data_IF_608613220215
#
_entry.id   IF_608613220215
#
_cell.length_a   1.000
_cell.length_b   1.000
_cell.length_c   1.000
_cell.angle_alpha   90.00
_cell.angle_beta   90.00
_cell.angle_gamma   90.00
#
_symmetry.space_group_name_H-M   'P 1'
#
loop_
_entity.id
_entity.type
_entity.pdbx_description
1 polymer ?
#
# COMPACT_ATOMS: atom_id res chain seq x y z
N UNK A 1 -9.90 -1.25 6.25
CA UNK A 1 -8.87 -1.67 6.94
C UNK A 1 -8.61 -0.14 8.12
N UNK A 2 -7.87 -0.48 9.34
CA UNK A 2 -7.65 0.48 10.61
C UNK A 2 -6.17 0.90 10.31
N UNK A 3 -5.55 1.97 11.39
CA UNK A 3 -4.42 2.16 11.66
C UNK A 3 -3.38 1.25 11.61
N UNK A 4 -3.99 0.08 12.27
CA UNK A 4 -2.65 -0.76 12.28
C UNK A 4 -2.42 -1.64 11.64
N UNK A 5 -3.32 -1.67 10.69
CA UNK A 5 -2.93 -2.44 9.24
C UNK A 5 -2.07 -1.54 7.95
N UNK A 6 -2.54 -0.81 8.21
CA UNK A 6 -2.02 0.28 7.40
C UNK A 6 -0.28 0.20 7.89
N UNK A 7 -0.33 0.86 9.02
CA UNK A 7 0.95 0.29 9.69
C UNK A 7 2.14 -0.63 9.71
N UNK A 8 1.11 -1.80 9.20
CA UNK A 8 1.79 -3.11 9.24
C UNK A 8 1.85 -3.63 7.40
N UNK A 9 1.67 -2.49 6.75
CA UNK A 9 1.32 -3.17 5.66
C UNK A 9 0.68 -4.11 4.99
N UNK A 10 -0.25 -4.64 5.80
CA UNK A 10 -1.39 -5.84 5.66
C UNK A 10 -2.70 -5.29 4.92
N UNK A 11 -2.39 -6.10 3.72
CA UNK A 11 -4.20 -6.10 2.72
C UNK A 11 -5.22 -6.56 2.91
N UNK A 12 -6.57 -6.37 3.29
CA UNK A 12 -7.71 -7.16 2.58
C UNK A 12 -8.48 -7.45 1.68
N UNK A 13 -8.51 -8.37 1.08
CA UNK A 13 -9.21 -8.56 0.19
C UNK A 13 -10.36 -7.46 0.03
N UNK A 14 -10.56 -6.78 -1.38
CA UNK A 14 -11.47 -5.94 -1.81
C UNK A 14 -12.40 -6.57 -1.30
N UNK A 15 -13.76 -5.51 -0.60
CA UNK A 15 -15.58 -6.05 -0.79
C UNK A 15 -16.19 -4.94 -1.52
N UNK A 16 -16.85 -5.78 -2.02
CA UNK A 16 -18.37 -5.04 -2.84
C UNK A 16 -18.64 -4.22 -2.00
N UNK A 17 -19.03 -3.03 -2.07
CA UNK A 17 -20.41 -2.57 -2.00
C UNK A 17 -21.65 -2.41 -2.02
N UNK A 18 -22.70 -2.84 -0.82
CA UNK A 18 -24.17 -3.28 -1.09
C UNK A 18 -25.10 -2.39 -0.78
N UNK A 19 -24.38 -1.59 -0.02
CA UNK A 19 -25.58 -0.33 0.28
C UNK A 19 -24.53 0.98 0.66
N UNK A 20 -25.33 2.10 1.05
CA UNK A 20 -24.54 3.51 1.13
C UNK A 20 -25.87 4.23 1.65
N UNK A 21 -25.75 4.69 3.25
CA UNK A 21 -26.66 5.43 3.94
C UNK A 21 -25.59 7.04 4.02
N UNK A 22 -26.26 7.82 3.57
CA UNK A 22 -25.45 9.30 3.31
C UNK A 22 -25.40 9.81 5.03
N UNK A 23 -27.21 9.58 5.37
CA UNK A 23 -27.59 10.09 6.36
C UNK A 23 -27.17 9.72 7.79
N UNK A 24 -26.72 8.60 7.41
CA UNK A 24 -26.28 7.81 8.76
C UNK A 24 -24.71 7.67 9.01
N UNK A 25 -24.31 8.08 7.22
CA UNK A 25 -22.94 7.61 7.06
C UNK A 25 -21.97 6.42 7.21
N UNK A 26 -23.22 5.51 6.94
CA UNK A 26 -22.89 4.25 6.70
C UNK A 26 -22.62 3.31 5.48
N UNK A 27 -21.97 2.09 5.31
CA UNK A 27 -21.74 1.38 4.10
C UNK A 27 -21.39 0.29 4.77
N UNK A 28 -22.28 -0.41 4.14
CA UNK A 28 -22.58 -1.92 3.80
C UNK A 28 -21.67 -2.77 2.48
N UNK A 29 -21.10 -3.40 3.41
CA UNK A 29 -20.04 -4.50 2.58
C UNK A 29 -20.66 -5.59 2.35
N UNK A 30 -20.76 -6.78 1.05
CA UNK A 30 -21.49 -7.84 0.81
C UNK A 30 -20.30 -8.82 1.91
N UNK A 31 -19.68 -8.59 2.73
CA UNK A 31 -18.52 -9.84 3.90
C UNK A 31 -17.76 -8.54 4.28
N UNK A 32 -17.95 -8.79 5.47
CA UNK A 32 -17.55 -8.10 6.89
C UNK A 32 -15.85 -8.34 7.06
N UNK A 33 -14.70 -6.79 6.86
CA UNK A 33 -14.12 -6.83 7.42
C UNK A 33 -13.23 -7.84 8.67
N UNK A 34 -12.35 -8.25 8.27
CA UNK A 34 -11.52 -9.24 9.65
C UNK A 34 -10.81 -8.48 10.81
N UNK A 35 -10.83 -7.03 9.90
CA UNK A 35 -9.95 -6.06 11.55
C UNK A 35 -11.58 -5.04 11.69
N UNK A 36 -12.94 -5.38 11.78
CA UNK A 36 -13.55 -4.51 12.12
C UNK A 36 -14.06 -5.35 13.52
N UNK A 37 -13.01 -5.21 14.46
CA UNK A 37 -13.08 -5.55 15.91
C UNK A 37 -13.59 -3.75 16.21
N UNK A 38 -14.58 -3.65 17.01
CA UNK A 38 -15.31 -2.61 17.88
C UNK A 38 -14.43 -1.63 18.85
N UNK A 39 -13.50 -1.13 18.11
CA UNK A 39 -12.30 -0.66 18.92
C UNK A 39 -12.71 1.25 18.52
N UNK A 40 -13.25 1.15 19.41
CA UNK A 40 -13.59 2.95 19.26
C UNK A 40 -12.24 3.71 19.19
N UNK A 41 -11.30 3.40 19.60
CA UNK A 41 -9.90 4.40 19.47
C UNK A 41 -9.41 3.93 18.14
N UNK A 42 -9.58 2.90 17.47
CA UNK A 42 -8.98 2.66 16.06
C UNK A 42 -9.78 3.77 14.83
N UNK A 43 -9.42 4.36 13.75
CA UNK A 43 -9.86 4.85 12.88
C UNK A 43 -10.47 3.85 11.52
N UNK A 44 -11.17 3.22 11.03
CA UNK A 44 -11.34 3.14 10.14
C UNK A 44 -10.73 3.63 8.38
N UNK A 45 -10.41 2.91 7.28
CA UNK A 45 -10.18 3.98 6.70
C UNK A 45 -11.08 2.84 5.29
N UNK A 46 -11.95 3.54 4.69
CA UNK A 46 -12.22 2.84 3.36
C UNK A 46 -11.77 3.48 2.19
N UNK A 47 -10.78 2.81 1.36
CA UNK A 47 -10.78 3.54 -0.28
C UNK A 47 -11.38 2.45 -1.62
N UNK A 48 -12.09 3.53 -2.06
CA UNK A 48 -13.17 2.63 -3.32
C UNK A 48 -12.51 2.87 -4.34
N UNK A 49 -12.72 1.67 -4.92
CA UNK A 49 -12.31 1.05 -6.44
C UNK A 49 -13.62 0.43 -7.25
N UNK A 50 -13.94 1.72 -8.45
CA UNK A 50 -14.98 1.26 -9.21
C UNK A 50 -14.25 0.98 -10.48
N UNK A 51 -13.61 0.51 -11.01
CA UNK A 51 -13.10 -0.10 -12.44
C UNK A 51 -13.38 -1.30 -12.01
N UNK A 52 -13.90 -1.80 -13.38
CA UNK A 52 -14.35 -3.36 -13.81
C UNK A 52 -13.56 -3.91 -14.46
N UNK A 53 -13.50 -5.37 -14.66
CA UNK A 53 -12.88 -6.27 -15.63
C UNK A 53 -13.50 -6.06 -16.90
N UNK A 54 -12.27 -5.94 -18.06
CA UNK A 54 -12.55 -6.36 -19.38
C UNK A 54 -11.47 -6.91 -19.70
N UNK A 55 -11.55 -8.08 -19.06
CA UNK A 55 -10.34 -9.44 -19.94
C UNK A 55 -10.37 -9.37 -21.01
N UNK A 56 -11.30 -8.87 -22.51
CA UNK A 56 -11.77 -9.62 -23.36
C UNK A 56 -11.02 -8.45 -24.42
N UNK A 57 -10.48 -7.11 -23.99
CA UNK A 57 -10.01 -6.29 -24.35
C UNK A 57 -8.49 -5.85 -24.69
N UNK A 58 -7.83 -5.86 -25.10
CA UNK A 58 -6.40 -5.35 -25.45
C UNK A 58 -5.90 -4.91 -24.24
N UNK A 59 -4.69 -5.31 -22.97
CA UNK A 59 -4.67 -4.47 -21.38
C UNK A 59 -5.71 -4.06 -20.70
N UNK A 60 -6.90 -4.65 -21.13
CA UNK A 60 -8.25 -4.57 -20.21
C UNK A 60 -7.97 -4.79 -18.80
N UNK A 61 -8.53 -4.39 -17.71
CA UNK A 61 -8.12 -5.35 -16.36
C UNK A 61 -8.18 -6.65 -15.96
N UNK A 62 -7.86 -7.75 -15.36
CA UNK A 62 -7.79 -9.22 -15.25
C UNK A 62 -7.98 -8.67 -13.58
N UNK A 63 -9.07 -9.57 -12.48
CA UNK A 63 -9.43 -9.44 -11.35
C UNK A 63 -9.01 -10.71 -10.85
N UNK A 64 -8.15 -10.43 -10.12
CA UNK A 64 -7.81 -11.97 -9.13
C UNK A 64 -9.27 -12.20 -8.13
N UNK A 65 -9.76 -13.23 -8.41
CA UNK A 65 -10.38 -14.20 -7.56
C UNK A 65 -10.07 -15.17 -6.08
N UNK A 66 -10.29 -14.62 -5.02
CA UNK A 66 -11.09 -14.01 -4.37
C UNK A 66 -11.23 -12.59 -4.17
N UNK A 67 -9.81 -11.86 -4.38
CA UNK A 67 -9.64 -10.83 -3.58
C UNK A 67 -10.26 -9.35 -4.40
N UNK A 68 -10.87 -9.72 -5.69
CA UNK A 68 -11.04 -8.11 -6.72
C UNK A 68 -9.87 -7.52 -7.09
N UNK A 69 -8.76 -8.15 -6.60
CA UNK A 69 -7.89 -7.02 -6.80
C UNK A 69 -7.35 -6.79 -8.60
N UNK A 70 -6.60 -6.12 -9.06
CA UNK A 70 -6.26 -5.77 -10.58
C UNK A 70 -4.97 -6.50 -10.52
N UNK A 71 -4.97 -7.74 -11.53
CA UNK A 71 -3.74 -8.40 -11.45
C UNK A 71 -2.30 -7.13 -12.18
N UNK A 72 -1.19 -7.24 -11.64
CA UNK A 72 0.03 -6.79 -12.24
C UNK A 72 1.23 -8.00 -12.91
N UNK A 73 0.73 -8.31 -14.00
CA UNK A 73 2.02 -9.45 -14.94
C UNK A 73 3.34 -8.83 -15.11
N UNK A 74 3.82 -9.50 -14.54
CA UNK A 74 5.49 -8.86 -14.43
C UNK A 74 6.36 -10.08 -15.05
N UNK A 75 5.58 -11.01 -15.82
CA UNK A 75 6.60 -12.43 -16.39
C UNK A 75 5.34 -12.86 -17.71
N UNK A 76 4.67 -12.02 -18.24
CA UNK A 76 3.85 -12.70 -19.26
C UNK A 76 4.76 -13.18 -20.24
N UNK A 77 5.84 -12.90 -20.41
CA UNK A 77 6.62 -13.16 -21.91
C UNK A 77 7.50 -11.88 -22.52
N UNK A 78 6.63 -10.57 -22.33
CA UNK A 78 7.07 -9.67 -22.74
C UNK A 78 8.64 -9.65 -22.13
N UNK A 79 9.57 -8.83 -23.29
CA UNK A 79 11.13 -8.71 -23.35
C UNK A 79 11.51 -7.25 -22.16
N UNK A 80 10.08 -6.67 -21.99
CA UNK A 80 10.15 -5.37 -20.88
C UNK A 80 9.66 -5.78 -19.60
N UNK A 81 8.73 -6.95 -19.19
CA UNK A 81 8.24 -7.50 -18.23
C UNK A 81 7.29 -6.04 -17.49
N UNK A 82 6.84 -5.80 -18.24
CA UNK A 82 5.86 -4.43 -17.71
C UNK A 82 4.27 -5.42 -18.27
N UNK A 83 3.23 -4.67 -17.23
CA UNK A 83 1.83 -4.99 -17.26
C UNK A 83 0.90 -3.32 -17.35
N UNK A 84 0.56 -3.42 -18.80
CA UNK A 84 -0.36 -2.11 -18.99
C UNK A 84 -1.48 -2.02 -18.99
N UNK A 85 -2.26 -1.16 -18.04
CA UNK A 85 -4.19 -1.38 -17.82
C UNK A 85 -4.43 0.02 -18.69
N UNK A 86 -5.62 -0.64 -19.60
CA UNK A 86 -6.13 0.72 -20.08
C UNK A 86 -7.61 0.88 -18.93
N UNK A 87 -7.28 2.51 -18.55
CA UNK A 87 -8.57 3.03 -17.45
C UNK A 87 -9.50 3.40 -18.63
N UNK A 88 -10.44 4.28 -17.71
CA UNK A 88 -11.08 5.41 -18.18
C UNK A 88 -10.77 6.45 -19.08
N UNK A 89 -11.45 6.98 -20.24
CA UNK A 89 -11.30 8.08 -20.81
C UNK A 89 -10.10 8.09 -21.52
N UNK A 90 -9.41 6.31 -21.60
CA UNK A 90 -8.26 7.16 -22.94
C UNK A 90 -6.55 6.96 -21.71
N UNK A 91 -7.37 6.72 -20.60
CA UNK A 91 -5.49 6.66 -19.56
C UNK A 91 -5.38 5.55 -19.51
N UNK A 92 -3.81 5.45 -19.92
CA UNK A 92 -2.83 4.08 -19.84
C UNK A 92 -2.05 4.08 -18.40
N UNK A 93 -2.16 3.03 -17.57
CA UNK A 93 -0.75 3.20 -16.93
C UNK A 93 -0.20 1.91 -17.23
N UNK A 94 1.31 1.93 -16.70
CA UNK A 94 2.31 0.79 -16.98
C UNK A 94 3.20 0.59 -15.66
N UNK A 95 3.11 -0.95 -15.49
CA UNK A 95 3.24 -1.28 -14.48
C UNK A 95 5.11 -1.73 -14.77
N UNK A 96 5.91 -1.48 -15.15
CA UNK A 96 7.36 -2.49 -15.11
C UNK A 96 8.36 -2.73 -14.06
N UNK A 97 8.52 -4.14 -14.18
CA UNK A 97 9.66 -4.77 -12.89
C UNK A 97 9.80 -3.58 -12.28
N UNK A 98 9.61 -3.69 -11.19
CA UNK A 98 10.93 -2.52 -9.99
C UNK A 98 11.76 -3.50 -10.03
N UNK A 99 12.79 -2.60 -10.23
CA UNK A 99 14.72 -3.34 -9.70
C UNK A 99 14.78 -4.13 -8.85
N UNK A 100 15.07 -3.98 -7.54
CA UNK A 100 15.23 -4.09 -6.23
C UNK A 100 14.40 -4.37 -5.34
N UNK A 101 13.52 -3.23 -5.48
CA UNK A 101 12.48 -3.32 -4.10
C UNK A 101 11.02 -3.96 -4.10
N UNK A 102 10.35 -4.22 -5.40
CA UNK A 102 9.27 -4.60 -5.63
C UNK A 102 7.79 -3.86 -5.81
N UNK A 103 6.99 -3.95 -5.51
CA UNK A 103 5.73 -3.12 -5.63
C UNK A 103 5.14 -3.74 -4.23
N UNK A 104 4.91 -2.83 -2.72
CA UNK A 104 4.90 -2.38 -1.71
C UNK A 104 3.46 -2.32 -1.59
N UNK A 105 2.51 -3.24 -0.23
CA UNK A 105 1.22 -2.57 -0.08
C UNK A 105 1.67 -1.56 0.88
N UNK A 106 0.91 -0.05 0.08
CA UNK A 106 0.56 1.09 0.54
C UNK A 106 1.81 1.88 -0.27
N UNK A 107 2.14 1.54 -1.79
CA UNK A 107 2.71 2.55 -2.68
C UNK A 107 1.74 2.65 -3.24
N UNK A 108 1.83 4.21 -3.41
CA UNK A 108 0.22 5.34 -4.35
C UNK A 108 1.45 5.59 -4.84
N UNK A 109 0.49 6.67 -6.24
CA UNK A 109 1.08 7.62 -6.92
C UNK A 109 -0.38 8.77 -6.65
N UNK A 110 -0.54 10.17 -6.66
CA UNK A 110 -1.36 11.01 -7.24
C UNK A 110 -0.64 11.63 -8.35
N UNK A 111 -1.60 11.39 -9.52
CA UNK A 111 -1.46 12.19 -11.07
C UNK A 111 -2.47 13.18 -11.07
N UNK A 112 -2.42 13.83 -10.95
CA UNK A 112 -4.06 15.26 -11.60
C UNK A 112 -4.14 15.20 -12.84
N UNK A 113 -5.50 14.81 -12.71
CA UNK A 113 -6.35 15.23 -14.22
C UNK A 113 -6.93 16.94 -13.91
N UNK A 114 -6.71 17.22 -15.19
CA UNK A 114 -7.06 18.80 -15.20
C UNK A 114 -8.21 18.75 -16.52
N UNK A 115 -9.43 19.07 -16.17
CA UNK A 115 -10.64 19.26 -17.29
C UNK A 115 -10.19 20.54 -18.16
N UNK A 116 -9.10 21.57 -17.76
CA UNK A 116 -8.54 22.87 -18.51
C UNK A 116 -7.48 22.58 -19.79
N UNK A 117 -6.84 21.25 -19.43
CA UNK A 117 -5.96 20.68 -20.11
C UNK A 117 -6.60 19.65 -20.47
N UNK A 118 -7.83 19.34 -20.32
CA UNK A 118 -8.51 17.81 -20.81
C UNK A 118 -7.20 16.54 -21.10
N UNK A 119 -6.40 16.57 -19.68
CA UNK A 119 -5.71 15.91 -19.94
C UNK A 119 -4.98 15.33 -18.87
N UNK A 120 -4.25 14.23 -18.62
CA UNK A 120 -3.29 14.20 -16.97
C UNK A 120 -2.11 14.92 -17.00
N UNK A 121 -1.69 15.13 -15.80
CA UNK A 121 -0.64 16.33 -15.76
C UNK A 121 0.68 15.20 -15.34
N UNK A 122 1.11 14.21 -16.64
CA UNK A 122 1.80 13.11 -16.29
C UNK A 122 3.55 14.31 -16.91
N UNK A 123 4.53 13.89 -15.27
CA UNK A 123 6.11 15.09 -15.89
C UNK A 123 6.89 13.97 -16.98
N UNK A 124 6.98 14.82 -18.14
CA UNK A 124 7.80 14.61 -18.83
C UNK A 124 7.09 14.96 -20.37
N UNK A 125 7.30 14.38 -21.60
CA UNK A 125 6.85 15.07 -22.93
C UNK A 125 5.75 13.59 -23.11
N UNK A 126 4.51 14.19 -23.56
CA UNK A 126 3.58 13.11 -23.66
C UNK A 126 3.51 11.78 -24.64
N UNK A 127 4.76 12.09 -25.46
CA UNK A 127 5.39 10.66 -26.34
C UNK A 127 5.83 9.85 -25.18
N UNK A 128 6.85 10.54 -24.51
CA UNK A 128 8.00 9.75 -23.71
C UNK A 128 7.99 10.19 -21.99
N UNK A 129 6.45 9.34 -21.49
CA UNK A 129 6.24 10.15 -20.39
C UNK A 129 7.11 9.37 -19.16
N UNK A 130 7.31 10.42 -17.99
CA UNK A 130 8.23 9.94 -17.09
C UNK A 130 8.32 8.57 -16.14
N UNK A 131 9.09 7.94 -15.95
CA UNK A 131 8.71 6.63 -15.08
C UNK A 131 8.57 7.16 -13.75
N UNK A 132 7.74 7.26 -13.17
CA UNK A 132 7.69 7.44 -11.43
C UNK A 132 7.74 6.48 -10.16
N UNK A 133 8.56 6.76 -9.15
CA UNK A 133 8.41 6.23 -8.23
C UNK A 133 7.31 6.50 -7.25
N UNK A 134 7.13 5.25 -6.39
CA UNK A 134 5.83 5.46 -5.20
C UNK A 134 6.08 7.09 -4.24
N UNK A 135 4.68 7.42 -4.37
CA UNK A 135 4.96 8.55 -3.49
C UNK A 135 4.55 8.93 -2.06
N UNK A 136 4.36 7.54 -1.57
CA UNK A 136 3.98 7.15 -0.38
C UNK A 136 5.47 7.34 0.22
N UNK A 137 4.97 7.14 1.76
CA UNK A 137 5.88 7.20 3.06
C UNK A 137 6.56 6.04 2.85
N UNK A 138 8.37 6.15 2.62
CA UNK A 138 8.80 5.07 2.90
C UNK A 138 9.27 4.39 4.22
N UNK A 139 8.75 3.21 4.72
CA UNK A 139 8.91 2.54 5.62
C UNK A 139 10.16 1.96 5.93
N UNK A 140 11.03 2.09 6.85
CA UNK A 140 11.87 1.25 7.03
C UNK A 140 11.34 0.71 8.29
N UNK A 141 11.76 -0.81 8.55
CA UNK A 141 12.15 -1.53 9.75
C UNK A 141 13.39 -1.99 10.31
N UNK A 142 13.56 -1.62 10.93
CA UNK A 142 15.20 -1.97 12.18
C UNK A 142 14.41 -3.12 13.23
N UNK A 143 15.32 -3.98 13.14
CA UNK A 143 15.13 -5.71 14.15
C UNK A 143 15.37 -4.75 15.69
N UNK A 144 14.46 -5.18 16.35
CA UNK A 144 14.59 -4.91 17.95
C UNK A 144 15.20 -5.99 18.66
N UNK A 145 14.87 -7.25 18.44
CA UNK A 145 15.04 -8.25 19.06
C UNK A 145 15.17 -9.94 18.46
N UNK A 146 16.03 -10.12 18.58
CA UNK A 146 15.84 -12.03 18.00
C UNK A 146 14.87 -12.47 19.38
N UNK A 147 13.81 -13.46 19.16
CA UNK A 147 12.97 -13.95 20.19
C UNK A 147 13.36 -15.33 19.53
N UNK A 148 13.62 -16.23 21.25
CA UNK A 148 13.32 -17.54 20.60
C UNK A 148 12.41 -18.16 21.48
N UNK A 149 11.67 -19.10 20.91
CA UNK A 149 10.67 -19.58 21.47
C UNK A 149 10.83 -21.19 22.18
N UNK A 150 10.88 -21.50 22.94
CA UNK A 150 10.96 -23.32 24.04
C UNK A 150 10.00 -23.62 24.80
N UNK A 151 9.69 -24.67 24.73
CA UNK A 151 8.29 -25.42 25.54
C UNK A 151 7.31 -24.39 25.83
N UNK A 152 6.91 -23.76 25.15
CA UNK A 152 6.30 -22.23 25.47
C UNK A 152 6.18 -20.80 26.39
N UNK A 153 7.74 -20.84 26.51
CA UNK A 153 8.91 -20.14 26.92
C UNK A 153 9.22 -19.16 25.85
N UNK A 154 9.47 -17.77 26.28
CA UNK A 154 9.98 -17.06 25.13
C UNK A 154 11.59 -16.35 25.69
N UNK A 155 12.33 -16.09 25.27
CA UNK A 155 13.24 -15.85 26.08
C UNK A 155 14.25 -14.50 24.25
N UNK A 156 14.90 -13.46 25.21
CA UNK A 156 15.41 -12.48 23.77
C UNK A 156 16.90 -13.16 24.14
N UNK A 157 17.30 -13.41 22.61
CA UNK A 157 18.44 -14.32 22.28
C UNK A 157 19.14 -13.32 21.95
N UNK A 158 18.77 -12.06 21.16
CA UNK A 158 19.86 -11.01 21.29
C UNK A 158 18.89 -9.40 21.26
N UNK A 159 19.28 -8.79 21.37
CA UNK A 159 19.56 -7.25 21.46
C UNK A 159 19.64 -6.59 20.15
N UNK A 160 18.84 -6.53 19.06
CA UNK A 160 19.50 -6.37 17.42
C UNK A 160 19.01 -4.51 17.50
N UNK A 161 19.25 -3.65 18.63
CA UNK A 161 19.01 -2.08 18.67
C UNK A 161 19.99 -1.50 18.37
N UNK A 162 20.43 -0.74 17.41
CA UNK A 162 21.32 0.53 17.31
C UNK A 162 21.75 1.59 18.23
N UNK A 163 22.08 1.05 19.56
CA UNK A 163 21.91 2.32 20.10
C UNK A 163 23.71 3.39 20.01
N UNK A 164 23.09 4.38 20.45
CA UNK A 164 24.24 5.31 20.43
C UNK A 164 24.75 5.62 22.15
N UNK A 165 25.47 5.89 22.21
CA UNK A 165 26.11 6.37 23.96
C UNK A 165 25.64 7.76 23.88
N UNK A 166 25.10 7.95 25.33
CA UNK A 166 24.59 9.51 25.52
C UNK A 166 25.97 10.68 25.64
N UNK A 167 25.88 11.37 24.76
CA UNK A 167 26.74 12.44 24.50
C UNK A 167 26.91 13.26 25.29
N UNK A 168 26.35 13.60 26.47
CA UNK A 168 26.45 14.06 27.77
C UNK A 168 27.21 13.44 28.70
N UNK A 169 28.61 14.40 29.64
CA UNK A 169 28.62 13.44 30.79
C UNK A 169 28.06 13.80 31.96
N UNK A 170 27.95 13.08 32.60
CA UNK A 170 27.27 12.67 34.00
C UNK A 170 27.82 14.19 34.97
N UNK A 171 27.01 14.94 35.41
CA UNK A 171 27.38 16.29 36.17
C UNK A 171 27.92 15.64 37.42
N UNK A 172 28.59 15.00 38.00
CA UNK A 172 28.71 14.71 39.50
C UNK A 172 28.65 15.97 40.90
N UNK A 173 27.51 16.12 41.12
CA UNK A 173 27.50 16.76 42.76
C UNK A 173 28.23 16.79 43.10
N UNK A 174 29.32 18.03 43.62
CA UNK A 174 30.55 17.65 44.66
C UNK A 174 29.57 17.78 45.78
N UNK A 175 29.60 16.72 46.90
CA UNK A 175 29.30 16.98 48.29
C UNK A 175 30.37 18.52 49.12
N UNK A 176 29.55 19.10 49.74
CA UNK A 176 30.38 20.37 50.53
C UNK A 176 30.84 19.29 52.00
#
# INVERSE_FOLDING_TARGET
VDDDLILQGQVEPLRRLVGIDPEEGRVTLNTPPSTARDHRTKHPLLRRWDHSADPAAPHGLHLEEPSGAAKVWIDDGSPEGCSTWHLEDGVHVEFCRPGESGFRSGDYWLIPARAAAADVEWPGPAREPAVLSPQGVPHHYAPLALLVTRNREITVAADCRLTFEPLARPVTRREE
#
